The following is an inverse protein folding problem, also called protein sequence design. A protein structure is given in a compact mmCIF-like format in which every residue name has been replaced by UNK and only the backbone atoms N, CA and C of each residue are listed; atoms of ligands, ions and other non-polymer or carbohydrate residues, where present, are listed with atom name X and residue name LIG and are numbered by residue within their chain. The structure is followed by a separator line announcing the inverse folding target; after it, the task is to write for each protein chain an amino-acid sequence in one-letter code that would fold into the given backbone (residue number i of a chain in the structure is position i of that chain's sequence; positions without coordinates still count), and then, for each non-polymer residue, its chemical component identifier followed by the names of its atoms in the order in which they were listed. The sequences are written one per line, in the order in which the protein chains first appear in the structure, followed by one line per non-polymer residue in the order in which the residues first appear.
data_IF_119477622462
#
_entry.id   IF_119477622462
#
_cell.length_a   1.000
_cell.length_b   1.000
_cell.length_c   1.000
_cell.angle_alpha   90.00
_cell.angle_beta   90.00
_cell.angle_gamma   90.00
#
_symmetry.space_group_name_H-M   'P 1'
#
loop_
_entity.id
_entity.type
_entity.pdbx_description
1 polymer ?
#
# COMPACT_ATOMS: atom_id res chain seq x y z
N UNK A 1 18.08 0.18 7.44
CA UNK A 1 19.01 0.42 8.34
C UNK A 1 20.54 -0.42 7.45
N UNK A 2 19.97 -1.96 7.30
CA UNK A 2 21.42 -2.31 6.80
C UNK A 2 21.53 -2.65 5.42
N UNK A 3 21.03 -2.12 4.57
CA UNK A 3 21.02 -2.16 2.88
C UNK A 3 21.44 -0.17 2.98
N UNK A 4 21.50 0.75 3.86
CA UNK A 4 22.11 2.06 3.87
C UNK A 4 23.56 1.54 4.77
N UNK A 5 23.89 0.72 5.42
CA UNK A 5 25.16 0.92 6.05
C UNK A 5 25.99 -0.27 5.16
N UNK A 6 25.53 -0.92 4.13
CA UNK A 6 26.01 -1.92 3.70
C UNK A 6 26.14 -2.04 1.90
N UNK A 7 25.13 -1.28 1.53
CA UNK A 7 25.27 -1.00 0.24
C UNK A 7 24.50 0.25 -0.11
N UNK A 8 25.08 1.64 0.37
CA UNK A 8 24.73 2.84 -0.19
C UNK A 8 24.01 3.44 -1.43
N UNK A 9 25.04 2.36 -2.21
CA UNK A 9 25.16 2.98 -3.64
C UNK A 9 23.95 2.43 -4.21
N UNK A 10 23.28 1.75 -3.88
CA UNK A 10 21.47 1.04 -4.07
C UNK A 10 20.67 1.98 -3.83
N UNK A 11 20.80 2.67 -2.84
CA UNK A 11 19.97 3.53 -2.44
C UNK A 11 19.93 4.71 -3.00
N UNK A 12 20.71 5.15 -3.65
CA UNK A 12 21.40 6.42 -4.01
C UNK A 12 20.65 5.87 -5.33
N UNK A 13 21.17 4.91 -6.42
CA UNK A 13 20.25 4.85 -7.64
C UNK A 13 18.78 4.10 -7.39
N UNK A 14 18.30 4.03 -6.32
CA UNK A 14 17.16 3.57 -6.57
C UNK A 14 15.85 4.37 -6.69
N UNK A 15 15.04 4.25 -7.86
CA UNK A 15 13.82 4.82 -8.02
C UNK A 15 12.62 5.00 -6.96
N UNK A 16 12.13 3.70 -6.18
CA UNK A 16 11.55 3.65 -5.22
C UNK A 16 11.69 2.20 -4.48
N UNK A 17 11.48 2.45 -3.38
CA UNK A 17 10.86 1.38 -1.95
C UNK A 17 9.17 1.00 -2.62
N UNK A 18 9.46 -0.24 -2.95
CA UNK A 18 8.16 -0.91 -3.13
C UNK A 18 7.92 -2.19 -2.13
N UNK A 19 6.77 -2.35 -1.63
CA UNK A 19 6.46 -3.74 -1.19
C UNK A 19 5.65 -4.39 -2.26
N UNK A 20 5.62 -5.92 -2.14
CA UNK A 20 5.55 -6.71 -3.40
C UNK A 20 4.19 -6.49 -3.65
N UNK A 21 3.32 -6.32 -3.56
CA UNK A 21 1.87 -5.82 -3.85
C UNK A 21 2.19 -4.33 -4.85
N UNK A 22 2.91 -3.67 -4.27
CA UNK A 22 3.13 -2.59 -4.83
C UNK A 22 3.99 -2.70 -5.99
N UNK A 23 4.86 -3.23 -6.21
CA UNK A 23 6.03 -3.94 -7.12
C UNK A 23 4.83 -4.61 -8.27
N UNK A 24 4.12 -5.49 -8.15
CA UNK A 24 2.48 -6.21 -8.89
C UNK A 24 1.82 -5.11 -9.32
N UNK A 25 1.50 -3.91 -8.52
CA UNK A 25 0.62 -2.60 -9.33
C UNK A 25 1.46 -2.40 -10.55
N UNK A 26 2.73 -1.74 -9.91
CA UNK A 26 3.99 -0.91 -10.99
C UNK A 26 3.79 -1.82 -12.48
N UNK A 27 3.97 -3.16 -12.23
CA UNK A 27 4.19 -4.32 -13.02
C UNK A 27 2.90 -4.15 -13.86
N UNK A 28 2.06 -3.72 -13.47
CA UNK A 28 0.40 -3.80 -14.49
C UNK A 28 0.28 -2.51 -14.77
N UNK A 29 0.33 -1.54 -13.94
CA UNK A 29 0.05 -0.33 -14.80
C UNK A 29 1.07 0.54 -14.83
N UNK A 30 2.12 0.49 -14.34
CA UNK A 30 3.57 1.38 -14.57
C UNK A 30 3.62 2.26 -13.56
N UNK A 31 2.48 2.54 -12.64
CA UNK A 31 2.42 3.21 -11.33
C UNK A 31 3.17 2.86 -10.38
N UNK A 32 3.91 4.04 -9.64
CA UNK A 32 4.50 3.30 -8.42
C UNK A 32 3.45 4.27 -7.31
N UNK A 33 3.03 3.04 -6.71
CA UNK A 33 2.00 3.20 -5.32
C UNK A 33 2.68 2.37 -4.04
N UNK A 34 1.74 2.68 -2.97
CA UNK A 34 2.07 2.03 -1.98
C UNK A 34 0.89 1.92 -1.32
N UNK A 35 -0.24 0.73 -0.91
CA UNK A 35 -1.24 0.49 -0.07
C UNK A 35 -0.87 1.07 1.36
N UNK A 36 -1.80 2.19 1.71
CA UNK A 36 -1.79 2.57 3.37
C UNK A 36 -1.89 1.47 3.97
N UNK A 37 -2.40 0.43 4.06
CA UNK A 37 -2.61 -0.87 5.03
C UNK A 37 -1.09 -1.38 5.00
N UNK A 38 -0.35 -2.02 3.84
CA UNK A 38 0.95 -2.25 3.39
C UNK A 38 1.60 -1.28 4.02
N UNK A 39 1.47 0.05 4.21
CA UNK A 39 2.79 1.03 4.53
C UNK A 39 2.51 0.88 5.88
N UNK A 40 1.53 0.47 6.76
CA UNK A 40 1.12 0.54 8.09
C UNK A 40 1.80 -0.53 8.72
N UNK A 41 2.12 -1.59 8.23
CA UNK A 41 3.31 -2.44 8.66
C UNK A 41 4.33 -2.12 8.72
N UNK A 42 5.36 -1.46 8.23
CA UNK A 42 6.31 -0.59 8.27
C UNK A 42 6.76 -0.46 8.98
N UNK A 43 5.92 0.30 9.88
CA UNK A 43 6.11 1.31 11.14
C UNK A 43 6.79 2.76 10.64
N UNK A 44 6.35 2.96 9.52
CA UNK A 44 7.22 3.86 8.81
C UNK A 44 6.26 5.33 8.63
N UNK A 45 4.98 4.63 8.69
CA UNK A 45 3.42 5.85 8.94
C UNK A 45 3.15 7.02 9.71
N UNK A 46 3.45 8.13 9.40
CA UNK A 46 2.31 8.62 10.68
C UNK A 46 1.23 8.79 10.25
N UNK A 47 0.42 8.00 11.25
CA UNK A 47 -1.56 7.58 11.27
C UNK A 47 -2.09 9.33 10.91
N UNK A 48 -1.88 9.96 12.07
CA UNK A 48 -2.56 11.22 11.76
C UNK A 48 -2.36 12.34 10.54
N UNK A 49 -1.28 12.08 9.56
CA UNK A 49 -0.89 12.80 8.59
C UNK A 49 -1.30 11.95 7.50
N UNK A 50 -1.55 10.50 7.80
CA UNK A 50 -1.40 9.71 6.43
C UNK A 50 -0.43 9.44 5.31
N UNK A 51 0.61 9.54 5.92
CA UNK A 51 1.80 9.70 4.84
C UNK A 51 3.20 9.42 5.36
N UNK A 52 4.10 8.81 4.99
CA UNK A 52 5.44 8.45 5.21
C UNK A 52 5.78 9.54 6.69
N UNK A 53 5.95 9.11 7.70
CA UNK A 53 6.57 9.48 8.87
C UNK A 53 8.06 10.49 8.84
N UNK A 54 8.14 12.19 8.63
CA UNK A 54 9.35 12.48 8.15
C UNK A 54 9.93 12.54 9.30
N UNK A 55 9.87 12.18 10.18
CA UNK A 55 10.47 12.34 11.84
C UNK A 55 11.02 10.98 11.38
N UNK A 56 11.23 9.75 11.28
CA UNK A 56 11.36 8.08 11.13
C UNK A 56 12.31 8.28 9.47
N UNK A 57 11.42 8.83 8.61
CA UNK A 57 12.69 9.56 7.33
C UNK A 57 13.93 10.11 7.66
N UNK A 58 13.93 10.93 9.02
CA UNK A 58 14.88 11.66 9.32
C UNK A 58 15.81 10.85 9.84
N UNK A 59 15.21 9.97 10.80
CA UNK A 59 15.85 9.74 11.87
C UNK A 59 16.57 8.05 11.09
N UNK A 60 16.44 8.17 9.86
CA UNK A 60 16.49 6.71 9.48
C UNK A 60 17.30 6.95 7.99
N UNK A 61 17.63 8.36 7.66
CA UNK A 61 17.78 8.45 6.76
C UNK A 61 17.63 8.40 5.39
N UNK A 62 16.52 7.89 5.38
CA UNK A 62 15.89 7.67 3.95
C UNK A 62 15.14 8.81 3.54
N UNK A 63 15.74 9.02 2.34
CA UNK A 63 15.29 10.41 1.33
C UNK A 63 13.33 10.25 1.35
N UNK A 64 13.03 10.84 1.45
CA UNK A 64 10.62 10.77 1.07
C UNK A 64 10.66 10.47 -0.45
N UNK A 65 11.91 10.36 -1.44
CA UNK A 65 11.69 10.46 -2.99
C UNK A 65 11.77 9.02 -3.02
N UNK A 66 12.03 8.07 -2.44
CA UNK A 66 11.83 6.54 -2.26
C UNK A 66 10.90 6.01 -2.23
N UNK A 67 9.75 7.00 -1.28
CA UNK A 67 8.32 6.44 -1.11
C UNK A 67 7.63 6.74 -2.17
N UNK A 68 7.02 6.26 -2.64
CA UNK A 68 5.50 6.63 -3.70
C UNK A 68 4.28 7.12 -3.33
N UNK A 69 3.97 7.39 -3.93
CA UNK A 69 2.33 8.36 -3.18
C UNK A 69 1.35 6.93 -2.24
N UNK A 70 0.83 7.44 -1.40
CA UNK A 70 0.20 6.12 -0.51
C UNK A 70 -1.86 6.45 -1.46
N UNK A 71 -1.94 5.30 -1.96
CA UNK A 71 -3.12 4.36 -2.15
C UNK A 71 -4.20 3.90 -1.00
N UNK A 72 -5.51 4.41 -1.18
CA UNK A 72 -6.19 3.71 -0.53
C UNK A 72 -6.93 2.01 -1.11
N UNK A 73 -7.20 1.04 -0.33
CA UNK A 73 -7.99 0.39 -0.59
C UNK A 73 -9.29 0.68 -1.16
N UNK A 74 -9.08 -0.06 -2.34
CA UNK A 74 -10.71 0.19 -3.71
C UNK A 74 -10.11 1.32 -4.62
N UNK A 75 -8.73 2.59 -4.30
CA UNK A 75 -8.71 3.54 -5.28
C UNK A 75 -8.32 2.48 -6.44
N UNK A 76 -8.33 3.53 -7.39
CA UNK A 76 -7.80 2.97 -8.65
C UNK A 76 -6.47 3.72 -8.83
N UNK A 77 -5.75 2.81 -9.07
CA UNK A 77 -4.21 2.92 -9.13
C UNK A 77 -4.40 3.29 -10.83
N UNK A 78 -4.80 2.94 -11.67
CA UNK A 78 -4.37 2.94 -13.18
C UNK A 78 -4.91 2.19 -14.15
N UNK A 79 -4.25 1.97 -15.06
CA UNK A 79 -5.01 0.73 -16.08
C UNK A 79 -3.58 -0.05 -16.53
N UNK A 80 -4.51 -1.22 -16.82
CA UNK A 80 -3.91 -2.61 -17.18
C UNK A 80 -2.98 -1.86 -18.56
N UNK A 81 -1.78 -1.91 -18.47
CA UNK A 81 -0.96 -2.09 -19.07
C UNK A 81 -0.80 -3.47 -20.42
N UNK A 82 -0.49 -2.91 -21.71
CA UNK A 82 -0.21 -3.89 -22.91
C UNK A 82 0.47 -5.11 -22.75
N UNK A 83 1.51 -5.24 -22.18
CA UNK A 83 2.69 -6.03 -21.98
C UNK A 83 1.84 -7.02 -20.88
N UNK A 84 1.05 -6.05 -19.96
CA UNK A 84 0.28 -7.34 -18.90
C UNK A 84 -0.77 -7.72 -18.93
N UNK A 85 -1.65 -7.34 -20.29
CA UNK A 85 -2.44 -7.48 -20.63
C UNK A 85 -2.23 -8.87 -21.56
N UNK A 86 -1.72 -8.88 -22.54
CA UNK A 86 -1.24 -9.94 -23.22
C UNK A 86 -0.74 -10.96 -22.19
N UNK A 87 -0.03 -10.67 -21.54
CA UNK A 87 0.58 -11.89 -20.38
C UNK A 87 -0.39 -12.56 -20.12
N UNK A 88 -1.44 -11.73 -19.35
CA UNK A 88 -3.20 -12.39 -18.52
C UNK A 88 -4.24 -12.86 -19.61
N UNK A 89 -3.89 -12.87 -21.01
CA UNK A 89 -5.13 -12.57 -21.89
C UNK A 89 -6.24 -11.69 -21.42
N UNK A 90 -5.96 -10.59 -21.33
CA UNK A 90 -7.16 -9.52 -21.05
C UNK A 90 -7.41 -8.63 -21.24
N UNK A 91 -7.99 -7.87 -21.90
CA UNK A 91 -7.92 -6.04 -22.67
C UNK A 91 -7.00 -5.29 -21.57
N UNK A 92 -6.28 -4.75 -22.66
CA UNK A 92 -5.61 -3.67 -21.72
C UNK A 92 -6.35 -2.23 -21.92
N UNK A 93 -5.97 -1.24 -21.07
CA UNK A 93 -6.87 -0.30 -20.37
C UNK A 93 -7.41 -0.84 -19.17
N UNK A 94 -7.90 -1.92 -19.05
CA UNK A 94 -8.95 -2.20 -17.77
C UNK A 94 -8.65 -1.32 -16.49
N UNK A 95 -9.37 -0.85 -15.96
CA UNK A 95 -9.00 -0.16 -14.56
C UNK A 95 -8.32 -1.14 -13.52
N UNK A 96 -7.30 -0.67 -12.64
CA UNK A 96 -6.42 -1.64 -11.91
C UNK A 96 -7.06 -1.02 -10.52
N UNK A 97 -7.29 -2.08 -9.82
CA UNK A 97 -7.46 -1.40 -8.05
C UNK A 97 -6.71 -1.91 -7.02
N UNK A 98 -6.35 -1.14 -6.10
CA UNK A 98 -5.79 -1.17 -4.96
C UNK A 98 -6.65 -1.94 -4.41
N UNK A 99 -5.99 -3.56 -3.83
CA UNK A 99 -6.49 -4.51 -3.04
C UNK A 99 -6.51 -3.86 -1.52
N UNK A 100 -5.73 -3.07 -1.12
CA UNK A 100 -5.02 -3.51 0.43
C UNK A 100 -4.65 -4.71 0.75
N UNK A 101 -4.25 -4.61 1.87
CA UNK A 101 -3.65 -5.85 2.79
C UNK A 101 -4.78 -7.07 2.43
N UNK A 102 -4.07 -8.20 2.69
CA UNK A 102 -5.40 -9.17 2.95
C UNK A 102 -6.36 -9.28 4.40
N UNK A 103 -6.17 -8.57 5.32
CA UNK A 103 -6.72 -9.10 6.54
C UNK A 103 -8.11 -7.72 6.24
N UNK A 104 -7.75 -6.66 5.39
CA UNK A 104 -9.15 -5.87 4.65
C UNK A 104 -9.90 -6.74 4.32
N UNK A 105 -10.09 -7.49 3.04
CA UNK A 105 -10.82 -8.36 2.62
C UNK A 105 -11.36 -9.47 3.74
N UNK A 106 -11.30 -9.60 4.60
CA UNK A 106 -11.84 -10.58 6.00
C UNK A 106 -13.14 -9.98 6.39
N UNK A 107 -12.69 -8.12 6.61
CA UNK A 107 -13.46 -7.14 6.81
C UNK A 107 -14.79 -7.09 5.90
N UNK A 108 -14.63 -6.59 4.69
CA UNK A 108 -15.55 -6.58 3.54
C UNK A 108 -16.46 -7.76 3.11
N UNK A 109 -15.86 -8.89 3.57
CA UNK A 109 -16.27 -10.58 3.08
C UNK A 109 -17.22 -10.77 4.28
N UNK A 110 -17.13 -9.91 5.10
CA UNK A 110 -18.23 -10.50 6.33
C UNK A 110 -19.42 -9.58 6.05
N UNK A 111 -20.01 -8.53 5.77
CA UNK A 111 -20.64 -7.91 5.46
C UNK A 111 -20.64 -6.60 6.38
N UNK A 112 -19.80 -5.99 6.76
CA UNK A 112 -19.59 -4.74 7.59
C UNK A 112 -19.57 -3.57 7.08
N UNK A 113 -20.49 -2.90 6.82
CA UNK A 113 -21.00 -1.71 6.02
C UNK A 113 -19.61 -0.64 7.17
N UNK A 114 -19.75 0.36 6.48
CA UNK A 114 -18.81 1.68 6.66
C UNK A 114 -19.81 2.31 8.23
N UNK A 115 -20.82 2.21 8.99
CA UNK A 115 -20.91 2.73 10.20
C UNK A 115 -21.37 1.61 11.06
N UNK A 116 -20.86 0.87 12.30
CA UNK A 116 -21.05 0.53 12.96
C UNK A 116 -20.01 0.37 14.40
N UNK A 117 -20.21 1.79 15.39
CA UNK A 117 -19.41 1.45 16.23
C UNK A 117 -19.63 0.69 17.31
N UNK A 118 -18.69 -0.22 17.65
CA UNK A 118 -18.48 -1.79 18.20
C UNK A 118 -17.99 -1.27 19.63
N UNK A 119 -19.28 -0.81 20.57
CA UNK A 119 -19.83 -1.21 21.51
C UNK A 119 -21.38 -1.29 22.33
N UNK A 120 -22.01 -2.95 22.37
CA UNK A 120 -22.62 -2.81 22.99
C UNK A 120 -22.58 -3.87 24.18
N UNK A 121 -22.44 -3.50 25.35
CA UNK A 121 -22.35 -4.59 26.49
C UNK A 121 -23.20 -5.59 26.65
N UNK A 122 -23.11 -6.68 26.93
CA UNK A 122 -24.44 -8.12 26.80
C UNK A 122 -24.51 -7.35 28.16
N UNK A 123 -26.08 -6.95 28.07
CA UNK A 123 -27.01 -7.29 29.13
C UNK A 123 -27.79 -8.48 29.19
N UNK A 124 -27.49 -9.41 30.15
CA UNK A 124 -28.03 -10.69 30.70
C UNK A 124 -29.72 -10.40 30.59
N UNK A 125 -30.36 -11.38 30.76
CA UNK A 125 -31.94 -11.71 30.91
C UNK A 125 -31.92 -13.19 30.78
N UNK A 126 -32.17 -13.96 31.74
CA UNK A 126 -33.08 -13.77 33.25
C UNK A 126 -33.24 -15.10 33.85
#
# INVERSE_FOLDING_TARGET
MWLKENHPQLLEQAHAWLFISSLINHRLTGEFTTDITMAGTSQMLDIHQRDFSPEILQATGLPRRLFPRLVEAGERIGTLQNDAANLLGLEAGIPVISAGHDTQFALFGAGAEQDEPYSRPVRGKS
#
